data_IF_167443612362
#
_entry.id   IF_167443612362
#
_cell.length_a   1.000
_cell.length_b   1.000
_cell.length_c   1.000
_cell.angle_alpha   90.00
_cell.angle_beta   90.00
_cell.angle_gamma   90.00
#
_symmetry.space_group_name_H-M   'P 1'
#
loop_
_entity.id
_entity.type
_entity.pdbx_description
1 polymer ?
#
# COMPACT_ATOMS: atom_id res chain seq x y z
N UNK A 1 -9.21 27.72 9.69
CA UNK A 1 -10.41 26.89 10.63
C UNK A 1 -9.94 27.02 11.75
N UNK A 2 -11.02 27.32 12.82
CA UNK A 2 -10.39 27.22 14.13
C UNK A 2 -10.60 25.95 14.75
N UNK A 3 -10.01 26.04 15.70
CA UNK A 3 -9.86 24.17 16.73
C UNK A 3 -11.07 23.63 17.31
N UNK A 4 -11.26 22.58 17.03
CA UNK A 4 -12.29 22.08 16.84
C UNK A 4 -13.66 21.64 16.28
N UNK A 5 -13.03 22.62 15.18
CA UNK A 5 -13.90 22.74 13.93
C UNK A 5 -14.21 21.34 13.20
N UNK A 6 -15.34 20.96 12.66
CA UNK A 6 -15.97 19.93 11.54
C UNK A 6 -16.17 20.47 10.50
N UNK A 7 -15.50 19.66 9.68
CA UNK A 7 -16.11 20.06 8.54
C UNK A 7 -16.06 18.74 7.53
N UNK A 8 -17.31 18.66 6.70
CA UNK A 8 -17.70 17.64 6.32
C UNK A 8 -17.97 17.49 4.68
N UNK A 9 -17.53 16.53 3.95
CA UNK A 9 -17.72 16.49 2.69
C UNK A 9 -18.05 17.25 1.20
N UNK A 10 -17.01 17.03 0.71
CA UNK A 10 -16.70 17.77 -0.44
C UNK A 10 -16.41 18.95 -0.55
N UNK A 11 -15.59 19.42 0.60
CA UNK A 11 -14.83 21.20 0.62
C UNK A 11 -13.80 20.99 0.54
N UNK A 12 -12.95 21.38 -0.67
CA UNK A 12 -11.54 22.13 -1.15
C UNK A 12 -11.16 23.29 -0.04
N UNK A 13 -10.08 22.63 0.81
CA UNK A 13 -9.36 23.25 1.60
C UNK A 13 -7.95 23.79 1.05
N UNK A 14 -7.79 24.74 0.19
CA UNK A 14 -7.01 25.80 -0.08
C UNK A 14 -5.83 25.48 0.46
N UNK A 15 -4.59 25.53 -0.25
CA UNK A 15 -2.84 25.54 0.23
C UNK A 15 -2.72 26.68 1.30
N UNK A 16 -3.63 27.90 1.51
CA UNK A 16 -3.48 28.71 2.31
C UNK A 16 -3.93 28.65 3.75
N UNK A 17 -5.27 27.79 3.87
CA UNK A 17 -5.67 27.23 5.03
C UNK A 17 -4.56 27.09 6.33
N UNK A 18 -5.17 27.95 7.50
CA UNK A 18 -4.40 26.92 8.96
C UNK A 18 -5.57 26.38 9.43
N UNK A 19 -5.03 25.14 9.48
CA UNK A 19 -5.94 23.95 10.34
C UNK A 19 -5.93 24.09 11.67
N UNK A 20 -6.70 24.15 12.76
CA UNK A 20 -6.35 24.36 14.28
C UNK A 20 -6.42 22.97 14.75
N UNK A 21 -6.57 23.07 15.96
CA UNK A 21 -5.70 21.68 16.79
C UNK A 21 -7.60 21.10 16.70
N UNK A 22 -7.26 19.68 16.78
CA UNK A 22 -8.79 19.33 17.21
C UNK A 22 -9.63 19.15 15.96
N UNK A 23 -9.60 20.14 14.62
CA UNK A 23 -10.40 19.76 13.82
C UNK A 23 -10.68 18.31 12.85
N UNK A 24 -11.71 17.88 12.83
CA UNK A 24 -12.60 17.10 12.38
C UNK A 24 -12.73 17.12 10.65
N UNK A 25 -12.11 16.82 9.75
CA UNK A 25 -12.05 16.62 8.35
C UNK A 25 -13.03 15.45 8.29
N UNK A 26 -14.12 15.66 7.57
CA UNK A 26 -14.89 13.99 6.91
C UNK A 26 -14.15 13.39 5.61
N UNK A 27 -14.60 12.70 4.94
CA UNK A 27 -14.59 11.82 3.94
C UNK A 27 -14.69 12.63 2.63
N UNK A 28 -13.78 12.71 1.58
CA UNK A 28 -13.62 13.56 0.52
C UNK A 28 -13.27 14.98 0.87
N UNK A 29 -12.61 15.38 1.83
CA UNK A 29 -12.39 16.42 2.19
C UNK A 29 -10.50 16.90 1.65
N UNK A 30 -10.39 17.79 0.45
CA UNK A 30 -9.11 17.82 -0.27
C UNK A 30 -8.33 18.80 0.49
N UNK A 31 -7.25 18.74 1.12
CA UNK A 31 -6.14 19.57 1.75
C UNK A 31 -5.06 19.84 0.81
N UNK A 32 -4.52 20.57 -0.15
CA UNK A 32 -3.96 21.09 -1.25
C UNK A 32 -2.45 21.16 -0.37
N UNK A 33 -2.40 21.96 0.74
CA UNK A 33 -1.01 21.76 1.40
C UNK A 33 -1.23 20.50 2.10
N UNK A 34 -1.36 20.04 2.48
CA UNK A 34 -0.80 18.58 3.23
C UNK A 34 -0.47 17.67 2.05
N UNK A 35 -1.24 17.19 0.48
CA UNK A 35 -1.00 16.41 -0.65
C UNK A 35 0.66 17.48 -0.78
N UNK A 36 1.05 18.52 -1.12
CA UNK A 36 1.57 19.24 -1.69
C UNK A 36 3.41 18.98 -0.45
N UNK A 37 2.78 19.20 1.07
CA UNK A 37 4.15 18.73 1.99
C UNK A 37 4.37 17.48 1.90
N UNK A 38 3.28 16.23 1.07
CA UNK A 38 3.91 15.02 1.61
C UNK A 38 3.88 14.46 0.10
N UNK A 39 4.40 15.32 -1.09
CA UNK A 39 4.78 15.13 -2.42
C UNK A 39 6.11 15.51 -2.29
N UNK A 40 6.24 16.92 -1.91
CA UNK A 40 7.42 17.25 -1.72
C UNK A 40 8.93 16.77 -0.76
N UNK A 41 8.43 16.11 0.20
CA UNK A 41 9.03 15.65 0.84
C UNK A 41 9.63 14.24 0.56
N UNK A 42 8.42 13.42 -0.21
CA UNK A 42 9.04 12.00 -0.87
C UNK A 42 9.74 12.41 -2.20
N UNK A 43 9.81 13.74 -2.79
CA UNK A 43 10.60 14.06 -4.11
C UNK A 43 12.28 14.43 -3.03
N UNK A 44 12.07 15.18 -2.11
CA UNK A 44 13.36 15.69 -1.45
C UNK A 44 13.77 14.22 -0.82
N UNK A 45 13.10 13.43 -0.48
CA UNK A 45 13.70 12.10 -0.07
C UNK A 45 14.99 11.04 -0.84
N UNK A 46 14.09 11.40 -2.30
CA UNK A 46 14.40 10.53 -3.39
C UNK A 46 15.08 11.12 -3.87
N UNK A 47 15.62 12.49 -4.00
CA UNK A 47 16.55 12.98 -4.66
C UNK A 47 17.78 13.06 -3.25
N UNK A 48 17.54 12.99 -2.23
CA UNK A 48 18.78 12.56 -1.51
C UNK A 48 19.57 11.56 -2.01
N UNK A 49 18.54 10.63 -2.13
CA UNK A 49 19.03 8.74 -2.50
C UNK A 49 19.90 8.83 -3.74
N UNK A 50 19.27 9.99 -4.80
CA UNK A 50 19.69 9.54 -5.68
C UNK A 50 21.39 10.34 -5.92
N UNK A 51 21.15 11.60 -5.57
CA UNK A 51 22.85 12.13 -4.91
C UNK A 51 23.44 11.59 -4.66
N UNK A 52 23.44 10.54 -3.54
CA UNK A 52 24.18 9.75 -3.01
C UNK A 52 24.67 8.79 -3.77
N UNK A 53 24.13 8.57 -4.73
CA UNK A 53 24.58 7.04 -5.53
C UNK A 53 25.44 7.15 -6.15
N UNK A 54 26.46 8.70 -6.50
CA UNK A 54 27.66 8.86 -7.41
C UNK A 54 28.71 8.00 -6.40
N UNK A 55 28.64 9.02 -4.88
CA UNK A 55 29.13 8.23 -3.91
C UNK A 55 29.28 6.80 -3.50
N UNK A 56 27.78 6.47 -3.11
CA UNK A 56 27.99 5.11 -2.66
C UNK A 56 28.47 3.98 -4.09
N UNK A 57 28.08 4.34 -5.36
CA UNK A 57 28.96 3.41 -6.23
C UNK A 57 30.20 3.41 -6.16
N UNK A 58 30.78 4.29 -5.84
CA UNK A 58 32.44 4.30 -5.38
C UNK A 58 32.73 3.25 -4.44
N UNK A 59 31.87 3.27 -2.97
CA UNK A 59 32.78 2.73 -2.21
C UNK A 59 31.86 1.26 -2.41
N UNK A 60 30.83 0.54 -2.49
CA UNK A 60 30.30 -0.62 -2.64
C UNK A 60 30.29 -1.36 -4.31
N UNK A 61 30.61 -2.46 -4.19
CA UNK A 61 30.54 -3.47 -5.63
C UNK A 61 29.10 -3.75 -6.30
N UNK A 62 28.81 -4.29 -7.27
CA UNK A 62 28.03 -4.11 -8.46
C UNK A 62 27.36 -5.68 -7.64
N UNK A 63 28.09 -6.60 -6.86
CA UNK A 63 27.48 -7.59 -6.02
C UNK A 63 26.60 -7.38 -4.88
N UNK A 64 27.29 -6.22 -3.86
CA UNK A 64 26.73 -5.80 -2.88
C UNK A 64 25.29 -5.04 -3.33
N UNK A 65 25.35 -4.54 -4.91
CA UNK A 65 23.77 -3.84 -4.90
C UNK A 65 22.98 -5.13 -5.71
N UNK A 66 23.11 -6.05 -5.94
CA UNK A 66 22.64 -7.61 -5.86
C UNK A 66 21.56 -7.92 -4.96
N UNK A 67 22.64 -8.12 -4.29
CA UNK A 67 21.97 -8.63 -2.56
C UNK A 67 20.88 -6.99 -2.49
N UNK A 68 21.24 -5.49 -2.46
CA UNK A 68 19.99 -5.04 -2.24
C UNK A 68 19.12 -5.38 -2.68
N UNK A 69 19.26 -5.09 -4.30
CA UNK A 69 18.03 -5.52 -5.32
C UNK A 69 17.11 -6.62 -4.82
N UNK A 70 17.86 -7.88 -4.62
CA UNK A 70 16.86 -8.98 -4.03
C UNK A 70 16.31 -8.94 -2.84
N UNK A 71 16.91 -8.66 -2.09
CA UNK A 71 16.45 -8.35 -0.55
C UNK A 71 15.16 -7.27 -0.83
N UNK A 72 14.85 -6.32 -1.40
CA UNK A 72 14.22 -5.44 -1.75
C UNK A 72 12.97 -5.76 -2.38
N UNK A 73 13.11 -6.40 -3.54
CA UNK A 73 12.21 -7.40 -3.78
C UNK A 73 11.84 -8.19 -2.95
N UNK A 74 11.83 -9.29 -2.25
CA UNK A 74 11.58 -9.93 -1.12
C UNK A 74 11.14 -9.36 -0.55
N UNK A 75 11.26 -8.29 0.10
CA UNK A 75 10.94 -7.27 0.81
C UNK A 75 8.97 -6.54 0.38
N UNK A 76 9.30 -6.38 -0.71
CA UNK A 76 8.74 -5.29 -1.53
C UNK A 76 7.32 -6.88 -1.76
N UNK A 77 7.50 -7.91 -1.75
CA UNK A 77 6.28 -8.77 -2.61
C UNK A 77 5.91 -9.04 -1.36
N UNK A 78 6.36 -9.68 -0.11
CA UNK A 78 5.97 -10.12 1.17
C UNK A 78 5.16 -9.07 1.56
N UNK A 79 5.62 -7.51 1.71
CA UNK A 79 4.92 -6.22 2.35
C UNK A 79 3.70 -6.21 1.85
N UNK A 80 3.43 -6.83 -0.02
CA UNK A 80 2.08 -6.61 -0.37
C UNK A 80 1.13 -7.36 0.51
N UNK A 81 1.65 -8.97 1.03
CA UNK A 81 0.53 -9.74 1.96
C UNK A 81 0.50 -9.89 3.15
N UNK A 82 1.68 -8.45 3.67
CA UNK A 82 2.24 -8.99 5.45
C UNK A 82 1.16 -8.57 6.15
N UNK A 83 -0.09 -7.85 5.93
CA UNK A 83 -1.02 -7.53 6.30
C UNK A 83 -2.53 -7.70 5.74
N UNK A 84 -2.83 -8.81 4.88
CA UNK A 84 -3.24 -9.12 3.70
C UNK A 84 -4.13 -7.54 3.52
N UNK A 85 -3.85 -6.33 3.38
CA UNK A 85 -4.46 -5.60 2.78
C UNK A 85 -5.33 -4.44 3.54
N UNK A 86 -5.58 -4.93 4.78
CA UNK A 86 -6.28 -4.55 5.81
C UNK A 86 -5.70 -2.98 6.62
N UNK A 87 -4.37 -2.85 6.16
CA UNK A 87 -3.82 -1.34 6.16
C UNK A 87 -4.68 -0.61 5.63
N UNK A 88 -5.35 -0.86 4.03
CA UNK A 88 -6.08 -0.12 3.47
C UNK A 88 -7.42 0.31 4.05
N UNK A 89 -7.97 -0.21 4.85
CA UNK A 89 -9.40 -0.36 5.43
C UNK A 89 -9.31 0.84 7.14
N UNK A 90 -7.58 1.19 7.55
CA UNK A 90 -7.88 2.03 8.81
C UNK A 90 -8.20 3.48 7.84
N UNK A 91 -8.53 3.99 7.40
CA UNK A 91 -9.22 5.39 6.92
C UNK A 91 -10.59 5.24 7.16
N UNK A 92 -11.14 3.75 6.59
CA UNK A 92 -12.40 3.88 6.30
C UNK A 92 -13.38 4.25 7.07
N UNK A 93 -13.11 3.55 8.80
CA UNK A 93 -14.36 3.69 9.69
C UNK A 93 -14.52 4.98 9.91
N UNK A 94 -15.72 5.36 10.70
CA UNK A 94 -15.79 6.85 11.35
C UNK A 94 -15.25 6.76 13.03
N UNK A 95 -15.31 6.46 13.49
CA UNK A 95 -14.61 6.23 14.62
C UNK A 95 -13.23 6.00 14.93
N UNK A 96 -12.93 6.21 15.68
CA UNK A 96 -11.28 6.04 15.65
C UNK A 96 -10.81 4.69 17.11
N UNK A 97 -11.62 4.34 17.59
CA UNK A 97 -12.01 3.10 18.25
C UNK A 97 -11.82 1.61 17.53
N UNK A 98 -12.70 1.85 16.18
CA UNK A 98 -13.28 1.09 14.89
C UNK A 98 -11.43 0.62 14.21
N UNK A 99 -11.39 2.17 13.71
CA UNK A 99 -10.17 2.13 13.16
C UNK A 99 -8.59 1.77 14.07
N UNK A 100 -8.69 1.56 15.30
CA UNK A 100 -7.71 1.27 16.14
C UNK A 100 -7.96 -0.23 16.00
N UNK A 101 -8.89 -0.85 16.05
CA UNK A 101 -9.01 -2.32 15.81
C UNK A 101 -8.45 -3.00 14.40
N UNK A 102 -9.03 -2.12 13.54
CA UNK A 102 -8.15 -2.57 12.53
C UNK A 102 -6.85 -2.68 12.08
N UNK A 103 -6.18 -1.54 12.41
CA UNK A 103 -4.99 -1.43 12.39
C UNK A 103 -4.15 -2.65 13.46
N UNK A 104 -4.66 -3.07 14.70
CA UNK A 104 -4.32 -4.21 15.47
C UNK A 104 -4.27 -5.03 14.49
N UNK A 105 -5.46 -5.72 14.49
CA UNK A 105 -5.25 -6.68 13.20
C UNK A 105 -4.50 -6.80 12.39
N UNK A 106 -4.71 -5.71 11.69
CA UNK A 106 -2.97 -5.47 10.59
C UNK A 106 -2.13 -5.47 11.27
N UNK A 107 -1.67 -5.05 12.06
CA UNK A 107 0.26 -5.51 13.05
C UNK A 107 -0.28 -7.00 13.21
N UNK A 108 -1.10 -7.47 13.66
CA UNK A 108 -1.28 -8.71 14.07
C UNK A 108 -0.57 -9.79 12.66
N UNK A 109 -1.48 -9.94 12.02
CA UNK A 109 -1.24 -10.47 10.50
C UNK A 109 0.32 -9.88 9.89
N UNK A 110 0.93 -8.82 10.10
CA UNK A 110 1.93 -8.62 10.11
C UNK A 110 3.12 -9.08 10.56
N UNK A 111 2.73 -9.81 12.24
CA UNK A 111 3.65 -10.39 13.18
C UNK A 111 3.50 -11.72 12.67
N UNK A 112 1.93 -12.16 12.13
CA UNK A 112 2.60 -13.54 11.53
C UNK A 112 3.50 -13.66 10.66
N UNK A 113 3.04 -12.63 9.35
CA UNK A 113 3.76 -13.15 8.20
C UNK A 113 5.81 -12.68 8.69
N UNK A 114 6.01 -11.75 9.39
CA UNK A 114 7.17 -12.05 10.04
C UNK A 114 7.36 -13.29 10.49
N UNK A 115 6.67 -14.04 11.95
CA UNK A 115 7.24 -15.30 11.80
C UNK A 115 6.89 -16.18 10.83
N UNK A 116 6.03 -16.55 10.02
CA UNK A 116 6.07 -17.35 8.88
C UNK A 116 7.37 -17.23 7.95
N UNK A 117 7.50 -15.63 7.41
CA UNK A 117 8.79 -15.71 6.89
C UNK A 117 10.47 -15.76 7.49
N UNK A 118 10.13 -16.22 9.02
CA UNK A 118 11.20 -16.33 9.95
C UNK A 118 11.35 -18.18 9.53
N UNK A 119 10.09 -18.92 10.07
CA UNK A 119 10.73 -20.55 10.06
C UNK A 119 10.99 -20.85 8.25
N UNK A 120 10.29 -19.59 7.42
CA UNK A 120 11.08 -20.25 5.94
C UNK A 120 12.30 -19.48 5.63
N UNK A 121 12.63 -18.47 6.83
CA UNK A 121 13.97 -18.57 6.58
C UNK A 121 15.19 -19.62 7.10
N UNK A 122 14.19 -20.66 8.22
CA UNK A 122 15.16 -21.42 9.15
C UNK A 122 15.32 -22.48 8.33
N UNK A 123 14.20 -22.92 7.51
CA UNK A 123 14.25 -24.09 6.76
C UNK A 123 14.84 -24.21 5.52
N UNK A 124 14.47 -22.97 4.63
CA UNK A 124 14.87 -23.11 3.29
C UNK A 124 15.55 -21.73 2.91
N UNK A 125 15.99 -21.26 3.78
CA UNK A 125 16.84 -19.99 3.26
C UNK A 125 17.94 -20.17 3.06
N UNK A 126 18.88 -21.18 2.91
CA UNK A 126 20.09 -21.21 1.70
C UNK A 126 19.23 -22.06 0.57
N UNK A 127 18.59 -22.82 0.50
CA UNK A 127 18.15 -22.94 -0.85
C UNK A 127 17.26 -22.14 -1.91
N UNK A 128 16.62 -21.06 -0.87
CA UNK A 128 16.23 -19.96 -1.45
C UNK A 128 17.21 -18.93 -2.24
N UNK A 129 18.23 -18.83 -1.51
CA UNK A 129 19.62 -17.75 -2.22
C UNK A 129 20.04 -18.84 -3.42
N UNK A 130 20.62 -20.22 -3.32
CA UNK A 130 21.14 -20.28 -4.29
C UNK A 130 20.15 -20.53 -5.66
N UNK A 131 19.13 -20.40 -5.67
CA UNK A 131 17.81 -20.77 -6.58
C UNK A 131 17.57 -19.40 -7.17
N UNK A 132 17.62 -18.80 -6.27
CA UNK A 132 17.92 -16.92 -6.41
C UNK A 132 19.66 -16.12 -7.37
N UNK A 133 20.02 -17.42 -7.18
CA UNK A 133 21.54 -17.26 -7.79
C UNK A 133 22.38 -15.92 -7.10
N UNK A 134 22.33 -16.05 -6.11
CA UNK A 134 22.59 -14.89 -5.06
C UNK A 134 23.18 -15.82 -3.40
N UNK A 135 23.98 -16.55 -3.36
CA UNK A 135 24.39 -17.69 -2.18
C UNK A 135 24.55 -16.75 -0.90
N UNK A 136 25.46 -15.65 -1.05
CA UNK A 136 25.92 -14.72 -0.31
C UNK A 136 24.75 -14.00 0.46
N UNK A 137 23.60 -13.98 0.15
CA UNK A 137 22.18 -13.40 0.75
C UNK A 137 21.88 -14.48 2.09
N UNK A 138 22.09 -15.70 1.84
CA UNK A 138 21.63 -17.00 3.10
C UNK A 138 22.21 -16.25 4.42
N UNK A 139 23.15 -15.45 4.37
CA UNK A 139 23.66 -15.08 6.16
C UNK A 139 23.26 -13.67 6.32
N UNK A 140 22.57 -13.27 5.18
CA UNK A 140 21.65 -12.14 5.65
C UNK A 140 20.41 -12.47 5.55
N UNK A 141 19.65 -13.60 5.55
CA UNK A 141 18.48 -13.92 5.26
C UNK A 141 17.19 -13.67 6.57
N UNK A 142 18.40 -13.65 7.83
CA UNK A 142 17.16 -13.52 8.97
C UNK A 142 16.85 -12.12 9.38
N UNK A 143 17.35 -11.10 8.33
CA UNK A 143 16.77 -9.54 8.51
C UNK A 143 15.72 -9.48 7.90
N UNK A 144 15.32 -10.55 6.81
CA UNK A 144 14.04 -10.87 5.90
C UNK A 144 12.79 -10.21 7.07
N UNK A 145 12.37 -11.48 8.11
CA UNK A 145 11.51 -11.22 9.33
C UNK A 145 11.70 -9.84 9.89
N UNK A 146 12.83 -9.29 9.99
CA UNK A 146 12.51 -7.87 10.47
C UNK A 146 12.00 -7.34 9.78
N UNK A 147 12.73 -6.85 8.59
CA UNK A 147 11.90 -6.24 7.24
C UNK A 147 10.87 -6.67 7.04
N UNK A 148 10.20 -7.44 7.32
CA UNK A 148 8.96 -7.52 6.75
C UNK A 148 7.66 -7.26 8.08
N UNK A 149 8.58 -7.67 9.39
CA UNK A 149 7.92 -6.67 10.70
C UNK A 149 7.71 -5.26 10.28
N UNK A 150 9.13 -4.50 10.24
CA UNK A 150 9.24 -3.06 10.33
C UNK A 150 8.46 -2.48 9.06
N UNK A 151 8.64 -3.24 7.82
CA UNK A 151 7.74 -2.31 7.15
C UNK A 151 6.31 -2.36 6.77
N UNK A 152 6.07 -3.70 7.70
CA UNK A 152 4.46 -4.11 7.71
C UNK A 152 4.01 -2.77 8.62
N UNK A 153 4.71 -2.89 9.96
CA UNK A 153 4.42 -1.56 10.59
C UNK A 153 4.47 -0.28 10.38
N UNK A 154 5.38 -0.10 9.11
CA UNK A 154 5.63 1.50 9.29
C UNK A 154 4.16 1.52 7.77
N UNK A 155 3.56 0.80 7.70
CA UNK A 155 2.72 0.72 6.25
C UNK A 155 1.19 1.08 7.12
N UNK A 156 1.25 -0.17 8.21
CA UNK A 156 -0.12 0.05 9.41
C UNK A 156 0.06 1.78 9.98
N UNK A 157 1.04 2.03 10.18
CA UNK A 157 0.86 3.70 10.94
C UNK A 157 0.95 4.84 10.12
N UNK A 158 1.73 4.39 8.79
CA UNK A 158 1.52 5.28 7.57
C UNK A 158 0.13 5.53 7.25
N UNK A 159 -0.52 4.48 7.06
CA UNK A 159 -2.19 4.47 6.66
C UNK A 159 -2.91 4.97 7.93
N UNK A 160 -2.60 5.35 9.52
CA UNK A 160 -3.24 5.65 10.37
C UNK A 160 -2.96 7.43 10.02
N UNK A 161 -1.63 7.47 9.75
CA UNK A 161 -1.29 9.15 9.89
C UNK A 161 -2.05 9.69 8.76
N UNK A 162 -2.11 8.67 7.39
CA UNK A 162 -3.23 9.41 6.43
C UNK A 162 -4.64 9.52 7.05
N UNK A 163 -5.17 9.07 7.63
CA UNK A 163 -6.59 9.11 8.38
C UNK A 163 -6.98 10.40 9.10
N UNK A 164 -5.56 10.70 10.14
CA UNK A 164 -5.68 11.35 10.98
C UNK A 164 -4.72 12.44 10.08
N UNK A 165 -4.57 12.99 9.05
CA UNK A 165 -4.24 13.92 8.57
C UNK A 165 -2.81 14.67 8.83
N UNK A 166 -2.08 13.68 9.40
CA UNK A 166 -0.55 14.00 9.99
C UNK A 166 0.32 14.38 8.52
N UNK A 167 0.33 14.63 7.34
CA UNK A 167 0.62 14.56 6.01
C UNK A 167 2.53 15.34 6.34
N UNK A 168 2.53 16.42 6.81
CA UNK A 168 3.48 16.59 7.60
C UNK A 168 4.51 15.62 8.37
N UNK A 169 4.09 14.90 9.24
CA UNK A 169 5.00 13.98 9.81
C UNK A 169 5.16 12.68 8.98
N UNK A 170 4.83 12.03 8.02
CA UNK A 170 4.52 11.29 7.04
C UNK A 170 5.86 11.60 6.29
N UNK A 171 5.68 13.01 5.82
CA UNK A 171 6.75 13.44 4.61
C UNK A 171 8.37 13.61 5.72
N UNK A 172 8.05 14.30 6.55
CA UNK A 172 9.39 13.77 7.52
C UNK A 172 9.97 12.51 7.68
N UNK A 173 8.90 11.74 8.19
CA UNK A 173 9.58 10.61 8.55
C UNK A 173 10.17 9.78 6.60
N UNK A 174 9.85 10.10 5.73
CA UNK A 174 10.59 9.85 4.59
C UNK A 174 11.81 9.92 4.82
N UNK A 175 11.87 11.68 5.00
CA UNK A 175 12.90 12.39 4.59
C UNK A 175 14.46 11.53 5.69
N UNK A 176 13.95 11.50 7.57
CA UNK A 176 14.52 11.03 8.07
C UNK A 176 15.02 9.86 7.66
N UNK A 177 14.17 9.14 7.29
CA UNK A 177 14.39 7.45 6.31
C UNK A 177 15.60 7.49 5.81
N UNK A 178 15.70 8.42 4.40
CA UNK A 178 16.27 8.45 3.47
C UNK A 178 17.64 8.60 4.06
N UNK A 179 18.08 10.00 5.13
CA UNK A 179 19.08 10.33 5.31
C UNK A 179 19.76 9.15 6.28
N UNK A 180 19.03 8.43 7.44
CA UNK A 180 19.06 7.37 8.12
C UNK A 180 19.62 6.14 7.22
N UNK A 181 19.36 5.88 6.47
CA UNK A 181 19.34 5.06 5.03
C UNK A 181 21.06 5.19 4.70
N UNK A 182 21.19 6.71 3.68
CA UNK A 182 22.42 6.87 3.58
C UNK A 182 23.95 7.06 4.16
N UNK A 183 23.06 7.75 5.95
CA UNK A 183 23.88 8.01 6.98
C UNK A 183 24.69 6.65 7.41
N UNK A 184 23.81 5.07 7.59
CA UNK A 184 24.34 3.87 7.82
C UNK A 184 24.77 3.54 6.85
N UNK A 185 25.01 3.69 5.29
CA UNK A 185 25.98 3.34 3.90
C UNK A 185 27.40 3.89 4.46
N UNK A 186 26.91 4.99 4.43
CA UNK A 186 28.14 6.07 4.38
C UNK A 186 29.36 5.51 5.58
N UNK A 187 28.73 5.33 7.10
CA UNK A 187 29.43 5.07 8.02
C UNK A 187 29.77 3.42 7.83
N UNK A 188 29.06 2.83 7.06
CA UNK A 188 29.40 1.00 7.34
C UNK A 188 29.68 0.81 6.12
N UNK A 189 30.13 1.31 5.25
CA UNK A 189 30.96 1.23 3.71
C UNK A 189 31.73 -0.07 4.09
N UNK A 190 32.79 -0.29 5.07
CA UNK A 190 33.55 -1.59 4.88
C UNK A 190 33.24 -2.69 5.53
N UNK A 191 31.79 -2.71 5.83
CA UNK A 191 30.88 -3.90 5.73
C UNK A 191 30.82 -4.67 4.83
N UNK A 192 31.01 -3.70 3.46
CA UNK A 192 30.00 -4.67 2.30
C UNK A 192 28.65 -4.35 2.15
N UNK A 193 27.88 -5.46 1.59
CA UNK A 193 26.74 -5.46 1.23
C UNK A 193 25.58 -5.41 2.25
N UNK A 194 26.63 -5.78 3.34
CA UNK A 194 25.53 -5.63 4.54
C UNK A 194 25.07 -3.88 5.23
N UNK A 195 25.88 -3.31 5.25
CA UNK A 195 25.75 -2.21 5.41
C UNK A 195 23.92 -1.44 4.78
N UNK A 196 23.92 -1.82 3.34
CA UNK A 196 23.33 -2.04 2.45
C UNK A 196 22.31 -2.49 3.05
N UNK A 197 22.11 -3.36 3.59
CA UNK A 197 20.82 -3.76 4.19
C UNK A 197 20.55 -3.89 5.25
N UNK A 198 20.84 -3.46 5.98
CA UNK A 198 21.01 -2.98 7.40
C UNK A 198 20.47 -1.46 7.41
N UNK A 199 21.27 -0.54 6.83
CA UNK A 199 20.65 0.62 6.24
C UNK A 199 19.06 0.84 5.90
N UNK A 200 18.69 -0.06 5.17
CA UNK A 200 17.32 0.08 4.40
C UNK A 200 16.36 -0.77 5.86
N UNK A 201 16.93 -1.44 7.00
CA UNK A 201 15.79 -1.93 7.79
C UNK A 201 15.59 -1.04 9.01
N UNK A 202 16.83 -0.56 9.14
CA UNK A 202 17.27 0.75 10.23
C UNK A 202 16.54 2.04 9.84
N UNK A 203 16.44 1.84 8.36
CA UNK A 203 15.95 3.50 7.79
C UNK A 203 14.27 3.20 8.60
N UNK A 204 13.51 2.11 8.17
CA UNK A 204 12.63 1.48 7.92
C UNK A 204 12.27 1.64 9.30
N UNK A 205 13.10 1.15 10.66
CA UNK A 205 12.79 1.76 12.26
C UNK A 205 12.50 2.86 12.41
N UNK A 206 13.10 3.70 11.91
CA UNK A 206 12.80 5.42 12.14
C UNK A 206 11.73 6.05 11.87
N UNK A 207 11.33 5.27 10.97
CA UNK A 207 9.80 5.96 10.19
C UNK A 207 8.73 5.18 11.61
N UNK A 208 8.80 3.63 11.81
CA UNK A 208 7.91 3.30 12.12
C UNK A 208 7.88 3.59 13.88
N UNK A 209 8.82 3.96 14.56
CA UNK A 209 8.91 4.20 15.87
C UNK A 209 7.96 5.47 16.09
N UNK A 210 8.47 6.72 15.12
CA UNK A 210 8.25 7.73 14.54
C UNK A 210 6.08 7.79 14.51
N UNK A 211 5.96 7.67 13.46
CA UNK A 211 4.70 7.24 12.85
C UNK A 211 3.77 6.52 13.91
N UNK A 212 4.80 5.38 14.93
CA UNK A 212 3.73 4.15 15.99
C UNK A 212 3.91 5.55 17.29
N UNK A 213 4.34 6.17 17.47
CA UNK A 213 4.86 6.85 19.00
C UNK A 213 3.43 7.58 19.00
N UNK A 214 3.54 8.46 17.38
CA UNK A 214 1.53 9.50 17.34
C UNK A 214 0.61 8.12 17.29
N UNK A 215 0.98 7.15 16.78
CA UNK A 215 -0.42 6.26 16.79
C UNK A 215 -0.94 5.96 17.80
N UNK A 216 -0.43 5.16 18.90
CA UNK A 216 -0.17 4.96 19.77
C UNK A 216 -0.70 5.83 21.15
N UNK A 217 -0.45 7.32 20.87
CA UNK A 217 -0.66 8.22 22.03
C UNK A 217 -2.04 8.75 21.91
N UNK A 218 -3.24 8.53 20.41
CA UNK A 218 -4.29 8.01 20.31
C UNK A 218 -5.28 7.90 21.05
N UNK A 219 -6.29 8.34 21.74
CA UNK A 219 -7.62 7.78 22.59
C UNK A 219 -8.18 6.39 22.03
N UNK A 220 -8.48 6.12 20.68
CA UNK A 220 -8.67 5.45 19.80
C UNK A 220 -7.85 4.00 20.03
N UNK A 221 -6.64 3.99 20.22
CA UNK A 221 -5.77 2.70 20.54
C UNK A 221 -6.15 2.15 22.36
N UNK A 222 -6.84 2.72 23.18
CA UNK A 222 -7.29 2.21 24.44
C UNK A 222 -8.90 1.73 23.87
N UNK A 223 -9.67 2.15 23.26
CA UNK A 223 -10.72 1.19 22.91
C UNK A 223 -10.42 -0.26 22.23
N UNK A 224 -9.24 -0.72 21.96
CA UNK A 224 -9.05 -2.07 20.98
C UNK A 224 -9.15 -3.05 21.74
N UNK A 225 -10.07 -4.22 20.99
CA UNK A 225 -10.80 -4.98 22.02
C UNK A 225 -10.97 -6.38 21.23
N UNK A 226 -9.92 -7.77 22.01
CA UNK A 226 -10.54 -8.49 20.89
C UNK A 226 -11.91 -8.76 20.03
N UNK A 227 -12.84 -8.70 20.69
CA UNK A 227 -14.26 -8.60 20.13
C UNK A 227 -14.32 -7.65 19.30
N UNK A 228 -13.91 -6.57 19.01
CA UNK A 228 -13.63 -5.56 17.88
C UNK A 228 -12.66 -5.66 17.15
N UNK A 229 -11.56 -6.07 17.05
CA UNK A 229 -10.42 -6.95 16.21
C UNK A 229 -11.81 -8.10 15.17
N UNK A 230 -12.31 -9.25 15.97
CA UNK A 230 -13.05 -9.84 15.17
C UNK A 230 -13.89 -9.82 14.32
N UNK A 231 -14.10 -8.49 14.94
CA UNK A 231 -15.44 -7.86 14.16
C UNK A 231 -15.42 -7.20 12.54
N UNK A 232 -14.13 -6.02 13.08
CA UNK A 232 -13.21 -5.57 12.37
C UNK A 232 -12.95 -6.50 10.63
N UNK A 233 -12.40 -8.05 11.45
CA UNK A 233 -11.90 -8.83 10.24
C UNK A 233 -13.26 -8.83 9.67
N UNK A 234 -14.52 -9.70 10.44
CA UNK A 234 -15.94 -9.80 9.32
C UNK A 234 -16.09 -8.76 8.62
N UNK A 235 -16.13 -7.62 9.16
CA UNK A 235 -16.38 -6.67 8.29
C UNK A 235 -15.91 -6.12 7.22
N UNK A 236 -14.06 -5.95 7.33
CA UNK A 236 -13.49 -5.52 6.33
C UNK A 236 -12.80 -7.23 5.16
N UNK A 237 -13.05 -7.72 5.55
CA UNK A 237 -12.87 -9.60 5.29
C UNK A 237 -12.69 -9.04 3.59
N UNK A 238 -13.72 -8.19 2.66
CA UNK A 238 -13.36 -8.43 1.17
C UNK A 238 -11.97 -7.75 0.60
N UNK A 239 -11.48 -6.98 1.69
CA UNK A 239 -9.97 -6.35 1.31
C UNK A 239 -8.93 -7.38 0.74
N UNK A 240 -8.54 -8.32 1.55
CA UNK A 240 -8.02 -9.25 0.79
C UNK A 240 -8.59 -9.73 -0.57
N UNK A 241 -9.33 -9.67 -1.10
CA UNK A 241 -10.00 -10.14 -2.21
C UNK A 241 -10.71 -9.10 -3.22
N UNK A 242 -10.34 -7.83 -3.07
CA UNK A 242 -10.34 -6.77 -3.67
C UNK A 242 -9.06 -6.52 -4.47
N UNK A 243 -7.75 -6.80 -3.92
CA UNK A 243 -6.58 -6.92 -4.61
C UNK A 243 -6.99 -7.18 -6.52
N UNK A 244 -7.72 -8.54 -6.56
CA UNK A 244 -7.85 -9.03 -8.02
C UNK A 244 -8.71 -8.26 -9.26
N UNK A 245 -9.23 -7.56 -8.35
CA UNK A 245 -10.17 -6.52 -9.43
C UNK A 245 -10.26 -5.47 -9.27
N UNK A 246 -9.54 -4.51 -8.05
CA UNK A 246 -9.50 -3.18 -8.13
C UNK A 246 -8.37 -2.05 -9.08
N UNK A 247 -7.65 -2.55 -9.83
CA UNK A 247 -6.68 -2.60 -10.19
C UNK A 247 -7.62 -2.20 -11.86
N UNK A 248 -8.37 -2.71 -12.00
CA UNK A 248 -8.96 -2.95 -13.20
C UNK A 248 -10.18 -2.05 -13.27
N UNK A 249 -10.61 -2.39 -12.13
CA UNK A 249 -11.93 -1.36 -11.61
C UNK A 249 -11.56 0.55 -11.95
N UNK A 250 -10.15 0.29 -11.13
CA UNK A 250 -9.31 1.74 -11.10
C UNK A 250 -9.18 2.01 -12.98
N UNK A 251 -8.74 1.11 -13.46
CA UNK A 251 -8.21 1.75 -15.05
C UNK A 251 -9.70 1.53 -15.70
N UNK A 252 -10.73 1.16 -15.56
CA UNK A 252 -11.74 1.31 -16.08
C UNK A 252 -12.59 2.77 -15.56
N UNK A 253 -12.14 3.36 -14.22
CA UNK A 253 -12.88 4.65 -14.23
C UNK A 253 -11.74 5.66 -14.59
N UNK A 254 -10.64 5.64 -15.00
CA UNK A 254 -9.05 6.22 -15.05
C UNK A 254 -9.82 7.22 -16.18
N UNK A 255 -9.36 8.77 -15.82
CA UNK A 255 -9.57 9.85 -17.08
C UNK A 255 -7.60 10.62 -17.17
N UNK A 256 -7.67 10.11 -19.07
CA UNK A 256 -8.82 9.43 -19.93
C UNK A 256 -8.53 7.92 -19.76
N UNK A 257 -9.93 8.06 -20.70
CA UNK A 257 -10.08 6.44 -20.53
C UNK A 257 -9.26 5.32 -21.21
N UNK A 258 -8.89 4.57 -20.30
CA UNK A 258 -7.70 3.38 -20.67
C UNK A 258 -8.32 2.29 -21.56
N UNK A 259 -7.24 2.13 -23.19
CA UNK A 259 -7.70 1.50 -24.13
C UNK A 259 -7.20 -0.16 -23.46
N UNK A 260 -6.57 -0.24 -22.63
CA UNK A 260 -5.20 -1.45 -21.93
C UNK A 260 -5.85 -1.84 -21.14
N UNK A 261 -7.27 -2.67 -21.36
CA UNK A 261 -7.58 -3.42 -20.10
C UNK A 261 -8.25 -4.43 -21.22
N UNK A 262 -7.51 -5.77 -20.37
CA UNK A 262 -7.93 -7.54 -20.65
C UNK A 262 -9.48 -7.39 -20.91
N UNK A 263 -9.79 -7.89 -21.87
CA UNK A 263 -11.45 -8.33 -21.22
C UNK A 263 -11.41 -9.41 -20.49
N UNK A 264 -10.66 -10.40 -20.17
CA UNK A 264 -10.76 -11.81 -19.33
C UNK A 264 -11.06 -10.60 -17.84
N UNK A 265 -10.02 -9.86 -17.94
CA UNK A 265 -10.26 -9.08 -16.36
C UNK A 265 -11.45 -8.24 -15.85
N UNK A 266 -12.26 -7.86 -17.18
CA UNK A 266 -13.42 -7.22 -16.43
C UNK A 266 -14.35 -8.33 -16.83
N UNK A 267 -14.58 -9.95 -17.13
CA UNK A 267 -15.47 -10.70 -17.04
C UNK A 267 -14.91 -10.99 -15.29
N UNK A 268 -13.68 -11.57 -15.16
CA UNK A 268 -13.72 -11.63 -13.78
C UNK A 268 -14.47 -10.56 -12.73
N UNK A 269 -13.84 -9.60 -12.78
CA UNK A 269 -14.72 -8.25 -12.02
C UNK A 269 -16.62 -8.50 -11.84
N UNK A 270 -17.01 -9.17 -13.33
CA UNK A 270 -18.16 -8.86 -13.38
C UNK A 270 -18.95 -10.01 -12.57
N UNK A 271 -17.92 -11.67 -12.84
CA UNK A 271 -18.15 -12.44 -12.26
C UNK A 271 -18.02 -12.39 -10.76
N UNK A 272 -17.26 -11.36 -10.12
CA UNK A 272 -16.82 -11.19 -8.23
C UNK A 272 -18.07 -9.92 -8.23
N UNK A 273 -18.86 -9.32 -8.86
CA UNK A 273 -19.88 -8.28 -8.41
C UNK A 273 -21.26 -9.28 -8.61
N UNK A 274 -21.51 -10.75 -9.03
CA UNK A 274 -22.25 -11.36 -8.51
C UNK A 274 -22.94 -11.92 -10.48
N UNK A 275 -21.89 -11.53 -11.11
CA UNK A 275 -22.52 -11.77 -12.58
C UNK A 275 -23.03 -13.07 -13.23
N UNK A 276 -23.82 -13.33 -13.96
CA UNK A 276 -23.76 -14.85 -14.51
C UNK A 276 -23.69 -14.13 -15.96
N UNK A 277 -22.19 -15.06 -16.85
CA UNK A 277 -21.96 -14.60 -17.59
C UNK A 277 -22.46 -15.82 -19.08
N UNK A 278 -22.54 -15.98 -19.62
CA UNK A 278 -23.42 -16.91 -21.41
C UNK A 278 -22.73 -16.69 -22.36
N UNK A 279 -22.01 -17.05 -23.07
CA UNK A 279 -21.84 -17.13 -24.66
C UNK A 279 -23.12 -16.89 -25.38
N UNK A 280 -22.98 -16.69 -26.48
CA UNK A 280 -23.49 -16.17 -27.43
C UNK A 280 -23.30 -16.53 -28.93
N UNK A 281 -24.00 -16.81 -29.46
CA UNK A 281 -23.63 -16.44 -31.21
C UNK A 281 -22.07 -15.40 -31.79
N UNK A 282 -21.05 -15.80 -32.30
CA UNK A 282 -20.00 -15.30 -32.41
C UNK A 282 -18.99 -14.76 -31.14
N UNK A 283 -18.61 -14.09 -31.45
CA UNK A 283 -17.72 -13.09 -30.26
C UNK A 283 -18.47 -12.24 -29.25
N UNK A 284 -19.99 -12.67 -28.73
CA UNK A 284 -20.72 -11.83 -28.07
C UNK A 284 -21.01 -12.61 -26.41
N UNK A 285 -20.82 -12.22 -25.95
CA UNK A 285 -21.23 -12.48 -23.92
C UNK A 285 -22.26 -11.71 -23.63
N UNK A 286 -23.05 -12.96 -23.12
CA UNK A 286 -24.08 -11.81 -22.19
C UNK A 286 -24.15 -11.86 -20.61
N UNK A 287 -23.96 -10.58 -20.18
CA UNK A 287 -23.25 -10.26 -18.52
C UNK A 287 -24.63 -10.02 -18.33
N UNK A 288 -25.23 -10.97 -17.44
CA UNK A 288 -26.23 -10.55 -16.07
C UNK A 288 -25.57 -9.99 -14.99
N UNK A 289 -26.31 -8.60 -14.62
CA UNK A 289 -25.62 -8.03 -13.37
C UNK A 289 -26.59 -7.32 -12.90
N UNK A 290 -26.58 -6.78 -11.76
CA UNK A 290 -27.58 -6.11 -11.18
C UNK A 290 -29.00 -6.43 -11.42
N UNK A 291 -29.46 -7.48 -11.98
CA UNK A 291 -30.78 -7.52 -11.93
C UNK A 291 -30.99 -7.81 -13.84
N UNK A 292 -30.06 -7.04 -14.40
CA UNK A 292 -30.24 -6.26 -15.88
C UNK A 292 -29.53 -7.20 -16.64
N UNK A 293 -29.30 -7.27 -17.92
CA UNK A 293 -28.78 -8.01 -19.36
C UNK A 293 -28.09 -6.90 -20.24
N UNK A 294 -27.03 -7.08 -20.13
CA UNK A 294 -26.28 -6.39 -21.60
C UNK A 294 -25.39 -7.49 -21.90
N UNK A 295 -25.25 -7.14 -23.11
CA UNK A 295 -24.30 -7.61 -24.05
C UNK A 295 -23.28 -7.05 -25.17
N UNK A 296 -22.14 -7.89 -24.33
CA UNK A 296 -20.62 -6.74 -24.99
C UNK A 296 -20.28 -7.91 -26.30
N UNK A 297 -19.23 -7.18 -26.90
CA UNK A 297 -18.55 -7.73 -27.64
C UNK A 297 -16.81 -8.30 -27.37
N UNK A 298 -16.56 -9.44 -27.17
CA UNK A 298 -14.99 -9.80 -26.99
C UNK A 298 -14.40 -9.38 -28.04
N UNK A 299 -13.52 -8.85 -27.65
CA UNK A 299 -12.66 -7.96 -28.51
C UNK A 299 -11.20 -8.94 -29.39
N UNK A 300 -11.40 -8.72 -30.56
CA UNK A 300 -10.76 -9.77 -30.88
C UNK A 300 -10.35 -8.76 -33.03
N UNK A 301 -8.81 -8.39 -33.24
CA UNK A 301 -8.05 -10.13 -32.86
C UNK A 301 -6.87 -9.56 -31.60
N UNK A 302 -6.50 -8.38 -30.76
CA UNK A 302 -6.27 -8.27 -29.56
C UNK A 302 -7.30 -8.46 -28.44
N UNK A 303 -6.59 -9.29 -26.95
CA UNK A 303 -7.59 -9.06 -26.11
C UNK A 303 -7.96 -8.00 -25.02
N UNK A 304 -7.48 -6.73 -25.42
CA UNK A 304 -7.95 -5.93 -24.78
C UNK A 304 -9.40 -5.06 -25.32
N UNK A 305 -9.98 -4.24 -24.50
CA UNK A 305 -11.12 -4.00 -25.03
C UNK A 305 -11.02 -2.10 -25.21
N UNK A 306 -11.39 -1.63 -25.81
CA UNK A 306 -12.16 -0.67 -26.80
C UNK A 306 -12.46 0.74 -25.74
N UNK A 307 -12.09 1.82 -26.04
CA UNK A 307 -12.64 3.43 -24.77
C UNK A 307 -13.85 2.88 -24.99
N UNK A 308 -14.67 3.04 -25.76
CA UNK A 308 -16.21 3.00 -25.96
C UNK A 308 -16.98 2.24 -25.28
N UNK A 309 -16.49 0.68 -25.45
CA UNK A 309 -17.17 -0.49 -24.00
C UNK A 309 -16.75 -0.31 -22.63
N UNK A 310 -15.03 0.44 -22.47
CA UNK A 310 -14.71 0.68 -21.64
C UNK A 310 -16.13 2.06 -20.88
N UNK A 311 -15.85 3.16 -21.86
CA UNK A 311 -16.97 3.81 -21.63
C UNK A 311 -18.06 3.10 -20.86
N UNK A 312 -18.85 2.80 -21.78
CA UNK A 312 -20.29 1.56 -21.24
C UNK A 312 -19.99 1.11 -19.92
N UNK A 313 -18.91 0.55 -19.62
CA UNK A 313 -18.91 -0.58 -18.55
C UNK A 313 -18.50 0.39 -17.26
N UNK A 314 -18.15 1.37 -17.51
CA UNK A 314 -18.27 2.59 -16.25
C UNK A 314 -18.98 3.53 -15.86
N UNK A 315 -20.38 3.58 -16.69
CA UNK A 315 -21.29 4.42 -16.67
C UNK A 315 -22.07 3.38 -16.08
N UNK A 316 -22.39 1.94 -16.13
CA UNK A 316 -22.99 0.89 -16.13
C UNK A 316 -22.40 0.56 -14.13
N UNK A 317 -21.79 0.57 -13.89
CA UNK A 317 -21.26 0.50 -12.93
C UNK A 317 -21.16 1.32 -11.96
N UNK A 318 -20.96 2.70 -12.72
CA UNK A 318 -21.52 3.86 -11.78
C UNK A 318 -22.97 4.40 -11.24
N UNK A 319 -23.97 3.68 -12.06
CA UNK A 319 -25.16 3.86 -12.14
C UNK A 319 -25.70 3.06 -10.77
N UNK A 320 -24.63 1.64 -11.39
CA UNK A 320 -25.05 0.80 -9.80
C UNK A 320 -24.14 1.10 -8.63
N UNK A 321 -23.55 2.10 -8.06
CA UNK A 321 -22.87 2.55 -6.83
C UNK A 321 -21.43 2.05 -7.16
N UNK A 322 -21.22 1.13 -7.51
CA UNK A 322 -19.98 0.21 -8.09
C UNK A 322 -18.77 1.52 -8.30
N UNK A 323 -17.25 1.82 -7.41
CA UNK A 323 -16.36 2.74 -7.33
C UNK A 323 -15.46 2.19 -7.07
N UNK A 324 -14.57 3.12 -7.73
CA UNK A 324 -12.85 2.32 -7.43
C UNK A 324 -12.94 2.63 -5.43
#
# INVERSE_FOLDING_TARGET
MGAGSRVWHWVHVCSGARIGQGVSLGQNVFVARGVSVLVGGTAAAQLLTVLAAPLLTRLYSPEDFGLLAVYGSLLALIGVISSLRYELAIPLPEDDGEAANVAVLSLILVGISALLSGVLVLLLGTAIADALGVPALAGYFWLLPVGVLLGGAYSVFNYWSVRTKRFGTIAGTKLSQALATVAIQLAGFKLGGIALLYAQVAGQSVGTTSLGGWALANPGFRQVSWSGIKKAAGRYRRFPIFLKHQRTLEKIFSRPVSANIRWTSIEELFVELGAQITEREGSRVLVRLFGERRVFHRPHPEPTTDKGAVESIRKWLNEHGVRP
#
